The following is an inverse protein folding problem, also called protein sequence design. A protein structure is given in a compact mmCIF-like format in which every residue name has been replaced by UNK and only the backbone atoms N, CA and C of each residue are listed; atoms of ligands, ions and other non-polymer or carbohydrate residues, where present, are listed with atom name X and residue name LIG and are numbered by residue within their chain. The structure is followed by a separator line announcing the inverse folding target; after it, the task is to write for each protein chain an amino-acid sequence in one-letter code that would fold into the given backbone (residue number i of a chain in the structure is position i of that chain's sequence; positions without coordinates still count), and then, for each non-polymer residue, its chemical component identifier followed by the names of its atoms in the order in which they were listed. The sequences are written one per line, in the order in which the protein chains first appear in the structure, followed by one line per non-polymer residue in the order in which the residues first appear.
data_IF_300046131891
#
_entry.id   IF_300046131891
#
_cell.length_a   1.000
_cell.length_b   1.000
_cell.length_c   1.000
_cell.angle_alpha   90.00
_cell.angle_beta   90.00
_cell.angle_gamma   90.00
#
_symmetry.space_group_name_H-M   'P 1'
#
loop_
_entity.id
_entity.type
_entity.pdbx_description
1 polymer ?
#
# COMPACT_ATOMS: atom_id res chain seq x y z
N UNK A 1 -20.63 12.34 6.17
CA UNK A 1 -20.08 12.41 4.53
C UNK A 1 -18.60 11.82 5.14
N UNK A 2 -18.50 10.97 4.22
CA UNK A 2 -16.76 10.05 4.63
C UNK A 2 -15.91 10.72 2.88
N UNK A 3 -15.08 11.22 2.94
CA UNK A 3 -14.39 11.64 1.97
C UNK A 3 -13.32 10.10 0.93
N UNK A 4 -13.48 9.29 1.85
CA UNK A 4 -12.78 8.07 1.65
C UNK A 4 -13.84 6.94 0.44
N UNK A 5 -12.91 6.70 -0.17
CA UNK A 5 -13.97 5.57 -1.16
C UNK A 5 -13.54 4.22 0.06
N UNK A 6 -14.77 3.79 -0.52
CA UNK A 6 -15.53 2.81 0.75
C UNK A 6 -14.53 1.31 0.79
N UNK A 7 -13.41 1.23 0.39
CA UNK A 7 -13.07 -0.27 -0.02
C UNK A 7 -12.56 -0.83 1.31
N UNK A 8 -11.63 0.23 2.20
CA UNK A 8 -11.13 0.08 3.10
C UNK A 8 -12.21 -0.54 4.37
N UNK A 9 -13.74 0.74 5.02
CA UNK A 9 -14.41 0.63 5.58
C UNK A 9 -15.23 -1.12 4.98
N UNK A 10 -15.33 -1.44 3.72
CA UNK A 10 -15.78 -2.77 3.10
C UNK A 10 -14.86 -4.05 3.58
N UNK A 11 -13.81 -4.42 3.92
CA UNK A 11 -13.15 -4.54 4.05
C UNK A 11 -13.09 -5.07 5.83
N UNK A 12 -12.65 -3.62 6.26
CA UNK A 12 -13.22 -3.63 7.82
C UNK A 12 -13.97 -4.28 8.95
N UNK A 13 -15.15 -3.76 7.84
CA UNK A 13 -16.76 -4.06 8.21
C UNK A 13 -16.96 -5.86 9.07
N UNK A 14 -16.59 -6.85 8.46
CA UNK A 14 -16.20 -7.99 8.66
C UNK A 14 -15.86 -8.13 9.97
N UNK A 15 -14.40 -7.65 10.26
CA UNK A 15 -14.02 -7.43 11.82
C UNK A 15 -14.90 -6.57 12.67
N UNK A 16 -15.32 -5.57 12.26
CA UNK A 16 -16.32 -4.71 13.36
C UNK A 16 -17.15 -5.89 13.78
N UNK A 17 -18.08 -6.45 13.33
CA UNK A 17 -18.96 -7.65 13.34
C UNK A 17 -18.49 -8.17 14.03
N UNK A 18 -17.16 -8.86 13.85
CA UNK A 18 -16.55 -9.84 14.94
C UNK A 18 -16.05 -9.61 16.13
N UNK A 19 -15.49 -8.28 16.30
CA UNK A 19 -15.17 -8.14 17.56
C UNK A 19 -16.13 -7.23 18.49
N UNK A 20 -17.28 -6.54 17.84
CA UNK A 20 -18.39 -5.49 18.20
C UNK A 20 -18.36 -4.66 18.51
N UNK A 21 -18.65 -3.23 18.69
CA UNK A 21 -18.95 -1.93 18.82
C UNK A 21 -18.26 -2.02 20.06
N UNK A 22 -17.61 -1.74 20.76
CA UNK A 22 -17.03 -1.91 22.40
C UNK A 22 -15.56 -0.56 21.91
N UNK A 23 -15.56 0.00 23.20
CA UNK A 23 -13.99 1.30 23.10
C UNK A 23 -13.12 -0.07 22.54
N UNK A 24 -12.97 -1.15 23.07
CA UNK A 24 -11.62 -1.57 23.04
C UNK A 24 -11.29 -2.11 21.46
N UNK A 25 -12.37 -2.24 20.34
CA UNK A 25 -12.30 -2.25 18.93
C UNK A 25 -11.11 -2.03 18.16
N UNK A 26 -11.02 -0.38 19.17
CA UNK A 26 -10.12 0.41 17.90
C UNK A 26 -8.73 -0.43 18.27
N UNK A 27 -8.42 -1.25 19.14
CA UNK A 27 -6.97 -1.71 19.40
C UNK A 27 -6.98 -2.70 18.48
N UNK A 28 -7.82 -3.75 18.43
CA UNK A 28 -7.71 -4.46 17.53
C UNK A 28 -8.03 -4.24 16.36
N UNK A 29 -8.38 -3.08 15.30
CA UNK A 29 -8.17 -2.36 14.07
C UNK A 29 -6.73 -1.45 14.07
N UNK A 30 -6.62 -1.51 15.10
CA UNK A 30 -4.69 -1.26 14.64
C UNK A 30 -4.21 -2.04 14.55
N UNK A 31 -4.37 -3.55 15.32
CA UNK A 31 -3.34 -4.84 15.34
C UNK A 31 -3.98 -5.08 13.99
N UNK A 32 -5.20 -4.57 12.98
CA UNK A 32 -5.51 -4.97 11.57
C UNK A 32 -4.81 -4.30 10.21
N UNK A 33 -3.49 -3.24 11.35
CA UNK A 33 -3.16 -2.54 9.83
C UNK A 33 -1.28 -3.29 10.22
N UNK A 34 -1.06 -4.26 11.06
CA UNK A 34 0.26 -4.55 10.89
C UNK A 34 0.19 -5.55 10.00
N UNK A 35 -0.21 -6.46 9.50
CA UNK A 35 -0.29 -6.96 8.32
C UNK A 35 0.09 -6.11 6.72
N UNK A 36 -0.80 -4.86 6.90
CA UNK A 36 -0.62 -3.98 5.63
C UNK A 36 0.64 -2.95 6.14
N UNK A 37 1.40 -2.85 6.78
CA UNK A 37 2.57 -2.37 7.11
C UNK A 37 3.50 -3.42 6.86
N UNK A 38 3.75 -4.77 7.02
CA UNK A 38 4.53 -5.66 6.84
C UNK A 38 4.50 -5.99 5.04
N UNK A 39 3.46 -5.78 4.20
CA UNK A 39 3.15 -5.67 2.87
C UNK A 39 4.49 -4.40 2.61
N UNK A 40 4.14 -3.33 2.68
CA UNK A 40 4.76 -2.18 2.69
C UNK A 40 6.34 -2.49 2.93
N UNK A 41 6.81 -2.87 3.84
CA UNK A 41 8.13 -3.20 4.38
C UNK A 41 8.73 -4.12 3.15
N UNK A 42 8.20 -5.51 2.94
CA UNK A 42 8.25 -6.40 2.17
C UNK A 42 8.28 -6.07 0.56
N UNK A 43 7.19 -4.64 0.35
CA UNK A 43 7.79 -4.20 -1.38
C UNK A 43 8.51 -2.86 -0.95
N UNK A 44 8.60 -1.83 -0.29
CA UNK A 44 9.84 -1.62 -0.59
C UNK A 44 11.57 -2.60 -0.55
N UNK A 45 11.41 -3.54 0.03
CA UNK A 45 12.40 -4.67 0.18
C UNK A 45 12.81 -4.84 -1.27
N UNK A 46 11.69 -5.50 -2.05
CA UNK A 46 11.71 -6.10 -2.96
C UNK A 46 11.81 -5.23 -4.45
N UNK A 47 11.45 -3.70 -4.43
CA UNK A 47 11.63 -2.79 -5.34
C UNK A 47 12.93 -2.38 -5.19
N UNK A 48 13.81 -2.17 -3.97
CA UNK A 48 14.94 -1.89 -3.89
C UNK A 48 16.23 -2.81 -4.36
N UNK A 49 15.57 -4.25 -3.98
CA UNK A 49 16.24 -5.52 -4.92
C UNK A 49 15.97 -5.52 -5.87
N UNK A 50 15.23 -5.02 -6.58
CA UNK A 50 14.93 -5.29 -8.36
C UNK A 50 15.87 -3.90 -8.90
N UNK A 51 15.71 -2.54 -8.40
CA UNK A 51 16.29 -1.81 -9.04
C UNK A 51 17.54 -0.91 -8.94
N UNK A 52 18.15 -1.71 -7.77
CA UNK A 52 19.63 -1.36 -7.40
C UNK A 52 20.31 -2.73 -6.86
N UNK A 53 20.48 -3.35 -5.36
CA UNK A 53 20.57 -4.21 -5.36
C UNK A 53 19.87 -4.88 -3.79
N UNK A 54 20.21 -6.31 -3.55
CA UNK A 54 19.81 -6.91 -2.22
C UNK A 54 20.16 -6.21 -0.97
N UNK A 55 21.54 -5.29 -0.68
CA UNK A 55 21.91 -4.25 0.12
C UNK A 55 21.03 -2.94 0.41
N UNK A 56 20.70 -2.46 -1.20
CA UNK A 56 19.93 -1.04 -0.95
C UNK A 56 18.68 -1.53 -0.32
N UNK A 57 17.67 -2.97 -1.02
CA UNK A 57 16.61 -3.31 -0.51
C UNK A 57 16.60 -3.57 1.32
N UNK A 58 17.30 -3.73 1.72
CA UNK A 58 17.72 -4.15 3.14
C UNK A 58 17.96 -2.33 3.80
N UNK A 59 18.56 -1.83 3.55
CA UNK A 59 18.78 -0.52 4.34
C UNK A 59 17.43 0.08 3.80
N UNK A 60 16.98 -0.05 2.82
CA UNK A 60 15.67 0.94 2.48
C UNK A 60 14.75 0.55 3.25
N UNK A 61 14.42 -0.73 3.99
CA UNK A 61 13.04 -1.50 4.61
C UNK A 61 13.82 -0.65 6.15
N UNK A 62 14.56 -1.07 7.18
CA UNK A 62 15.26 -0.83 7.75
C UNK A 62 14.95 0.69 8.28
N UNK A 63 15.19 1.30 6.85
CA UNK A 63 14.89 2.88 7.41
C UNK A 63 13.58 3.45 6.95
N UNK A 64 12.77 2.65 6.25
CA UNK A 64 11.33 2.95 6.51
C UNK A 64 11.15 2.56 7.86
N UNK A 65 11.01 1.05 7.62
CA UNK A 65 10.33 0.67 8.89
C UNK A 65 10.85 1.40 10.64
N UNK A 66 12.22 1.85 10.10
CA UNK A 66 12.18 2.51 12.16
C UNK A 66 12.04 4.76 11.73
N UNK A 67 12.05 4.45 11.06
CA UNK A 67 11.34 6.75 10.51
C UNK A 67 10.39 6.27 11.84
N UNK A 68 10.58 7.22 12.76
CA UNK A 68 9.86 7.21 13.51
C UNK A 68 8.29 7.98 12.99
N UNK A 69 7.61 8.70 12.34
CA UNK A 69 6.75 9.28 11.49
C UNK A 69 5.88 7.92 10.88
N UNK A 70 6.83 7.34 10.34
CA UNK A 70 6.12 6.64 8.90
C UNK A 70 5.83 5.26 9.91
N UNK A 71 6.58 5.09 11.28
CA UNK A 71 6.33 4.00 12.03
C UNK A 71 5.06 3.84 12.62
N UNK A 72 4.43 5.09 12.93
CA UNK A 72 3.82 5.79 14.11
C UNK A 72 2.40 5.82 13.40
N UNK A 73 2.40 6.14 12.07
CA UNK A 73 1.56 6.23 11.18
C UNK A 73 0.80 5.22 11.03
N UNK A 74 1.60 4.20 10.33
CA UNK A 74 1.50 2.61 9.94
C UNK A 74 1.02 2.64 11.22
N UNK A 75 0.59 2.38 12.39
CA UNK A 75 -0.32 1.44 12.88
C UNK A 75 -1.44 2.65 13.78
N UNK A 76 -1.45 3.63 12.62
CA UNK A 76 -2.97 4.14 13.10
C UNK A 76 -3.80 3.60 12.07
N UNK A 77 -5.35 3.47 12.71
CA UNK A 77 -6.37 3.01 11.68
C UNK A 77 -6.85 3.88 10.68
N UNK A 78 -5.98 3.64 9.54
CA UNK A 78 -6.30 4.79 8.43
C UNK A 78 -6.58 4.08 7.23
N UNK A 79 -7.15 4.78 6.07
CA UNK A 79 -7.44 4.12 4.74
C UNK A 79 -6.20 4.48 4.07
N UNK A 80 -5.38 5.20 4.59
CA UNK A 80 -3.98 5.16 3.73
C UNK A 80 -3.12 4.52 4.02
N UNK A 81 -3.22 3.47 4.96
CA UNK A 81 -2.60 2.29 5.39
C UNK A 81 -2.49 0.78 4.00
N UNK A 82 -4.12 0.73 3.79
CA UNK A 82 -4.28 0.05 2.75
C UNK A 82 -3.93 0.58 1.33
N UNK A 83 -4.34 2.01 1.14
CA UNK A 83 -4.12 2.45 -0.21
C UNK A 83 -2.69 1.82 -0.42
N UNK A 84 -1.64 2.44 0.67
CA UNK A 84 0.29 2.33 0.52
C UNK A 84 0.41 0.89 0.49
N UNK A 85 -0.13 0.43 0.82
CA UNK A 85 0.29 -1.49 0.78
C UNK A 85 0.12 -1.99 -0.64
N UNK A 86 -1.20 -1.29 -1.16
CA UNK A 86 -1.39 -1.76 -2.67
C UNK A 86 -0.58 -0.87 -3.95
N UNK A 87 -1.09 0.27 -3.70
CA UNK A 87 -0.05 0.97 -4.26
C UNK A 87 1.56 0.30 -4.63
N UNK A 88 2.34 0.39 -3.65
CA UNK A 88 3.66 -0.32 -3.48
C UNK A 88 3.93 -1.73 -3.91
N UNK A 89 2.34 -2.51 -3.85
CA UNK A 89 2.37 -3.70 -4.60
C UNK A 89 2.55 -3.71 -6.01
N UNK A 90 1.61 -2.72 -6.53
CA UNK A 90 1.22 -2.48 -8.27
C UNK A 90 3.04 -2.07 -8.30
N UNK A 91 3.50 -1.06 -7.82
CA UNK A 91 4.95 -1.19 -8.37
C UNK A 91 5.94 -2.77 -8.27
N UNK A 92 6.04 -3.03 -7.45
CA UNK A 92 6.57 -4.52 -7.31
C UNK A 92 6.01 -5.77 -8.84
N UNK A 93 4.78 -5.45 -8.76
CA UNK A 93 4.18 -6.16 -9.92
C UNK A 93 5.26 -5.26 -11.23
N UNK A 94 4.93 -4.55 -11.36
CA UNK A 94 5.25 -3.48 -12.81
C UNK A 94 6.97 -3.01 -12.83
N UNK A 95 7.82 -3.74 -11.26
CA UNK A 95 9.37 -3.72 -11.54
C UNK A 95 9.80 -4.70 -11.76
N UNK A 96 8.94 -6.11 -11.01
CA UNK A 96 9.99 -7.21 -10.82
C UNK A 96 10.19 -8.06 -12.08
N UNK A 97 9.89 -7.42 -13.51
CA UNK A 97 10.19 -8.19 -14.78
C UNK A 97 9.53 -8.20 -16.04
N UNK A 98 9.67 -8.82 -16.95
CA UNK A 98 8.68 -8.11 -18.04
C UNK A 98 7.31 -8.29 -18.05
N UNK A 99 6.99 -6.92 -18.70
CA UNK A 99 5.13 -7.31 -18.91
C UNK A 99 4.73 -8.02 -20.10
N UNK A 100 3.93 -8.67 -18.79
CA UNK A 100 2.95 -9.54 -19.89
C UNK A 100 1.55 -9.14 -19.11
N UNK A 101 0.54 -9.72 -20.22
CA UNK A 101 -0.72 -9.55 -20.62
C UNK A 101 -1.37 -9.86 -18.77
N UNK A 102 -1.36 -10.56 -18.56
CA UNK A 102 -1.20 -11.17 -17.18
C UNK A 102 -0.81 -10.60 -16.18
N UNK A 103 0.28 -10.06 -15.96
CA UNK A 103 1.09 -8.60 -15.10
C UNK A 103 0.07 -7.76 -15.24
N UNK A 104 0.04 -7.38 -16.07
CA UNK A 104 -0.56 -6.03 -16.34
C UNK A 104 -2.17 -6.21 -16.24
N UNK A 105 -2.65 -7.08 -16.30
CA UNK A 105 -4.45 -6.95 -15.40
C UNK A 105 -3.55 -7.22 -14.21
N UNK A 106 -2.98 -7.78 -13.48
CA UNK A 106 -2.90 -7.88 -11.87
C UNK A 106 -2.36 -6.31 -11.79
N UNK A 107 -1.48 -5.81 -12.35
CA UNK A 107 -1.41 -4.33 -12.09
C UNK A 107 -2.75 -3.60 -12.29
N UNK A 108 -3.48 -4.13 -13.26
CA UNK A 108 -4.99 -2.99 -12.94
C UNK A 108 -5.57 -3.09 -12.13
N UNK A 109 -5.15 -4.30 -11.42
CA UNK A 109 -6.45 -4.91 -10.53
C UNK A 109 -6.00 -4.40 -9.10
N UNK A 110 -4.73 -4.40 -8.77
CA UNK A 110 -4.42 -3.96 -7.93
C UNK A 110 -4.41 -2.12 -7.54
N UNK A 111 -4.40 -1.49 -8.70
CA UNK A 111 -4.70 0.16 -8.89
C UNK A 111 -6.15 0.41 -8.71
N UNK A 112 -6.79 -0.50 -8.77
CA UNK A 112 -8.32 -0.40 -8.75
C UNK A 112 -8.87 -0.64 -7.74
N UNK A 113 -8.18 -1.56 -6.63
CA UNK A 113 -8.43 -1.74 -5.72
C UNK A 113 -7.52 -0.49 -4.31
N UNK A 114 -6.12 -0.36 -5.13
CA UNK A 114 -5.71 1.28 -4.55
C UNK A 114 -6.49 2.56 -5.01
N UNK A 115 -7.45 2.89 -6.05
CA UNK A 115 -8.52 3.76 -5.88
C UNK A 115 -9.23 3.49 -5.16
N UNK A 116 -10.15 2.33 -5.16
CA UNK A 116 -10.91 2.14 -4.24
C UNK A 116 -11.11 1.89 -2.65
N UNK A 117 -9.30 2.26 -2.86
CA UNK A 117 -9.14 2.58 -1.10
C UNK A 117 -9.01 4.25 -1.38
N UNK A 118 -8.27 4.71 -2.25
CA UNK A 118 -7.98 6.18 -1.94
C UNK A 118 -7.78 7.22 -3.78
N UNK A 119 -8.66 8.10 -3.96
CA UNK A 119 -8.51 8.93 -4.83
C UNK A 119 -6.84 9.55 -5.20
N UNK A 120 -5.86 9.73 -4.38
CA UNK A 120 -4.74 9.68 -4.22
C UNK A 120 -4.10 8.96 -5.37
N UNK A 121 -4.49 7.77 -5.73
CA UNK A 121 -3.97 6.91 -6.79
C UNK A 121 -4.15 7.63 -8.03
N UNK A 122 -5.10 8.48 -8.74
CA UNK A 122 -5.13 9.08 -9.67
C UNK A 122 -4.18 10.12 -9.84
N UNK A 123 -3.59 10.62 -9.18
CA UNK A 123 -2.51 11.54 -8.79
C UNK A 123 -0.97 11.24 -8.83
N UNK A 124 -1.17 10.25 -8.66
CA UNK A 124 0.20 9.16 -8.46
C UNK A 124 0.16 8.78 -9.99
N UNK A 125 -0.69 8.45 -10.79
CA UNK A 125 -1.05 7.65 -11.94
C UNK A 125 -0.45 8.94 -12.95
N UNK A 126 -1.00 10.02 -12.60
CA UNK A 126 -0.69 11.21 -13.80
C UNK A 126 0.79 11.52 -13.79
N UNK A 127 1.46 11.30 -12.45
CA UNK A 127 2.65 11.91 -12.15
C UNK A 127 3.53 11.25 -12.46
N UNK A 128 3.10 9.70 -12.73
CA UNK A 128 4.08 8.83 -13.47
C UNK A 128 4.39 8.50 -14.60
N UNK A 129 2.63 8.89 -15.20
CA UNK A 129 2.53 9.36 -16.79
C UNK A 129 3.71 10.25 -16.99
N UNK A 130 3.35 11.13 -16.42
CA UNK A 130 4.39 12.51 -16.95
C UNK A 130 5.72 12.25 -16.74
N UNK A 131 6.34 11.49 -15.84
CA UNK A 131 7.67 10.93 -15.80
C UNK A 131 7.84 10.06 -16.49
N UNK A 132 7.27 9.45 -17.46
CA UNK A 132 6.70 8.42 -18.23
C UNK A 132 7.52 9.58 -19.75
N UNK A 133 6.45 10.50 -19.86
CA UNK A 133 6.49 11.14 -20.89
C UNK A 133 8.19 12.08 -21.11
N UNK A 134 8.25 12.22 -19.67
CA UNK A 134 9.77 13.24 -19.70
C UNK A 134 10.97 12.21 -19.91
N UNK A 135 10.77 10.86 -19.84
CA UNK A 135 11.91 10.40 -20.09
C UNK A 135 12.39 9.73 -21.22
N UNK A 136 11.46 10.16 -22.46
CA UNK A 136 11.12 9.63 -23.71
C UNK A 136 12.04 10.75 -24.40
#
# INVERSE_FOLDING_TARGET
FDNHMPLFHLLCAPLLVVFGERPEVLYCMRLAMIPLYAVVLWSTYTIGRVLFSRRVGLWATVFAGLFPSFFLCSLEFRTDELWTALWLLALVVLVAGPTTSARSFLVGVILGAALGASMKTVLLLTALGVAVLAAV
#
